data_IF_693550954494
#
_entry.id   IF_693550954494
#
_cell.length_a   1.000
_cell.length_b   1.000
_cell.length_c   1.000
_cell.angle_alpha   90.00
_cell.angle_beta   90.00
_cell.angle_gamma   90.00
#
_symmetry.space_group_name_H-M   'P 1'
#
loop_
_entity.id
_entity.type
_entity.pdbx_description
1 polymer ?
#
# COMPACT_ATOMS: atom_id res chain seq x y z
N UNK A 1 17.81 24.36 -28.23
CA UNK A 1 17.43 23.02 -27.91
C UNK A 1 16.94 22.52 -26.38
N UNK A 2 16.19 22.08 -25.77
CA UNK A 2 17.07 21.47 -24.58
C UNK A 2 17.12 19.69 -24.78
N UNK A 3 18.04 19.40 -23.77
CA UNK A 3 18.44 17.90 -23.82
C UNK A 3 17.37 16.58 -23.21
N UNK A 4 17.91 15.79 -22.96
CA UNK A 4 16.72 15.04 -22.25
C UNK A 4 16.36 14.83 -21.08
N UNK A 5 15.38 14.93 -20.45
CA UNK A 5 15.23 15.12 -18.91
C UNK A 5 14.56 13.51 -18.49
N UNK A 6 14.29 12.50 -18.80
CA UNK A 6 13.96 11.06 -18.28
C UNK A 6 15.25 10.19 -18.37
N UNK A 7 15.23 9.68 -16.93
CA UNK A 7 16.44 9.32 -16.92
C UNK A 7 17.00 7.87 -17.78
N UNK A 8 15.71 7.30 -18.50
CA UNK A 8 16.12 6.30 -19.26
C UNK A 8 16.64 6.71 -20.82
N UNK A 9 16.19 8.30 -20.66
CA UNK A 9 16.94 8.89 -22.04
C UNK A 9 18.16 9.31 -21.88
N UNK A 10 18.21 9.99 -20.71
CA UNK A 10 20.02 10.25 -19.93
C UNK A 10 20.65 9.09 -20.32
N UNK A 11 20.68 8.07 -19.70
CA UNK A 11 21.13 7.10 -20.08
C UNK A 11 21.21 6.42 -21.28
N UNK A 12 20.25 6.69 -22.63
CA UNK A 12 20.71 6.21 -23.82
C UNK A 12 21.39 6.95 -24.43
N UNK A 13 21.34 8.45 -24.21
CA UNK A 13 22.18 9.34 -24.32
C UNK A 13 23.75 9.49 -24.72
N UNK A 14 23.97 9.16 -23.01
CA UNK A 14 25.43 9.21 -22.93
C UNK A 14 25.80 7.68 -22.52
N UNK A 15 25.41 6.27 -23.47
CA UNK A 15 25.74 5.08 -23.24
C UNK A 15 25.99 5.00 -21.66
N UNK A 16 25.38 5.45 -20.38
CA UNK A 16 25.43 4.62 -19.63
C UNK A 16 24.68 3.45 -18.86
N UNK A 17 25.60 2.87 -18.06
CA UNK A 17 24.77 1.20 -17.37
C UNK A 17 23.80 2.17 -16.40
N UNK A 18 23.09 0.95 -15.92
CA UNK A 18 22.00 1.02 -15.08
C UNK A 18 22.14 1.87 -13.84
N UNK A 19 23.27 1.47 -13.00
CA UNK A 19 24.02 1.26 -12.14
C UNK A 19 24.88 3.19 -11.40
N UNK A 20 25.03 3.70 -12.95
CA UNK A 20 25.12 4.95 -13.02
C UNK A 20 24.48 5.89 -12.47
N UNK A 21 24.77 7.19 -11.96
CA UNK A 21 23.94 8.30 -11.30
C UNK A 21 23.88 9.18 -12.40
N UNK A 22 22.68 9.18 -13.50
CA UNK A 22 22.65 9.80 -14.06
C UNK A 22 22.49 11.41 -13.98
N UNK A 23 22.34 11.65 -12.16
CA UNK A 23 22.45 13.12 -12.02
C UNK A 23 23.52 13.83 -12.31
N UNK A 24 24.61 13.71 -12.32
CA UNK A 24 25.92 13.73 -13.26
C UNK A 24 26.18 14.57 -14.27
N UNK A 25 25.28 13.45 -15.50
CA UNK A 25 25.39 13.45 -17.03
C UNK A 25 23.86 14.88 -17.49
N UNK A 26 23.19 15.20 -16.38
CA UNK A 26 21.92 16.38 -17.36
C UNK A 26 23.00 16.89 -17.58
N UNK A 27 22.50 17.92 -18.81
CA UNK A 27 22.79 18.82 -19.76
C UNK A 27 22.03 20.36 -18.90
N UNK A 28 23.40 21.10 -18.44
CA UNK A 28 22.70 22.27 -17.95
C UNK A 28 23.05 23.05 -18.97
N UNK A 29 22.19 24.57 -18.56
CA UNK A 29 22.20 25.61 -19.73
C UNK A 29 22.42 26.89 -19.01
N UNK A 30 24.26 27.15 -19.60
CA UNK A 30 24.40 28.68 -19.07
C UNK A 30 23.30 29.76 -19.09
N UNK A 31 22.51 30.47 -18.32
CA UNK A 31 22.09 31.81 -18.11
C UNK A 31 23.08 32.50 -17.67
N UNK A 32 22.87 33.51 -18.97
CA UNK A 32 23.56 34.97 -18.84
C UNK A 32 22.60 35.99 -18.34
N UNK A 33 21.98 36.29 -17.43
CA UNK A 33 21.03 37.41 -16.73
C UNK A 33 21.71 38.92 -17.87
N UNK A 34 20.14 39.85 -18.01
CA UNK A 34 20.69 40.71 -18.60
C UNK A 34 20.95 41.99 -17.20
N UNK A 35 20.36 41.53 -16.46
CA UNK A 35 20.19 42.67 -15.14
C UNK A 35 21.44 42.70 -14.45
N UNK A 36 23.01 42.34 -15.13
CA UNK A 36 24.29 42.51 -13.75
C UNK A 36 24.72 41.36 -12.90
N UNK A 37 23.71 40.19 -13.12
CA UNK A 37 23.90 39.56 -12.09
C UNK A 37 24.70 38.35 -12.84
N UNK A 38 25.22 37.48 -11.80
CA UNK A 38 26.16 36.48 -11.88
C UNK A 38 25.28 35.47 -12.96
N UNK A 39 26.39 34.71 -13.87
CA UNK A 39 25.39 33.34 -14.31
C UNK A 39 25.67 32.64 -13.75
N UNK A 40 24.24 31.62 -14.32
CA UNK A 40 24.04 30.58 -13.74
C UNK A 40 23.84 29.42 -14.62
N UNK A 41 23.74 28.18 -14.18
CA UNK A 41 23.31 27.16 -14.31
C UNK A 41 22.12 26.55 -14.30
N UNK A 42 21.30 26.10 -15.35
CA UNK A 42 20.06 25.87 -14.96
C UNK A 42 19.96 23.81 -15.39
N UNK A 43 19.30 23.14 -14.73
CA UNK A 43 18.98 21.73 -15.48
C UNK A 43 17.47 21.63 -15.09
N UNK A 44 17.28 20.66 -16.41
CA UNK A 44 15.94 20.34 -15.80
C UNK A 44 16.08 19.43 -14.66
N UNK A 45 14.38 19.57 -13.93
CA UNK A 45 14.42 17.81 -13.23
C UNK A 45 13.93 16.47 -13.60
N UNK A 46 15.05 15.67 -13.25
CA UNK A 46 15.06 14.10 -13.73
C UNK A 46 13.92 13.41 -13.88
N UNK A 47 13.08 12.74 -14.23
CA UNK A 47 11.75 12.35 -14.39
C UNK A 47 12.21 10.90 -14.36
N UNK A 48 11.48 10.34 -13.78
CA UNK A 48 11.74 8.68 -13.58
C UNK A 48 12.91 8.20 -13.14
N UNK A 49 13.62 9.03 -12.37
CA UNK A 49 14.98 8.69 -11.19
C UNK A 49 14.17 7.85 -9.91
N UNK A 50 14.63 6.89 -10.08
CA UNK A 50 14.18 5.76 -8.44
C UNK A 50 14.95 6.61 -7.34
N UNK A 51 14.73 7.17 -6.09
CA UNK A 51 14.69 7.57 -5.22
C UNK A 51 14.22 6.91 -3.86
N UNK A 52 14.63 6.99 -2.90
CA UNK A 52 14.74 6.57 -1.79
C UNK A 52 13.02 6.80 -1.33
N UNK A 53 12.65 7.40 -1.42
CA UNK A 53 10.99 8.06 -1.08
C UNK A 53 10.28 7.43 -2.55
N UNK A 54 10.66 7.26 -3.27
CA UNK A 54 9.53 6.46 -4.37
C UNK A 54 9.64 5.13 -3.80
N UNK A 55 10.88 4.18 -3.61
CA UNK A 55 10.87 3.25 -2.78
C UNK A 55 10.48 2.71 -1.61
N UNK A 56 10.18 3.68 -0.63
CA UNK A 56 9.27 4.04 0.63
C UNK A 56 8.10 3.97 0.24
N UNK A 57 8.02 5.22 -0.65
CA UNK A 57 6.20 4.89 -0.85
C UNK A 57 6.06 3.41 -1.50
N UNK A 58 6.23 2.53 -2.23
CA UNK A 58 6.59 1.57 -2.91
C UNK A 58 5.92 0.48 -1.99
N UNK A 59 6.65 0.36 -0.93
CA UNK A 59 6.78 -0.59 -0.02
C UNK A 59 5.50 -0.45 1.13
N UNK A 60 4.97 1.20 1.69
CA UNK A 60 3.93 1.53 2.48
C UNK A 60 2.54 1.12 1.48
N UNK A 61 2.60 1.27 -0.09
CA UNK A 61 1.12 0.56 -0.17
C UNK A 61 1.56 -0.55 -0.34
N UNK A 62 2.40 -1.30 -0.20
CA UNK A 62 2.48 -3.40 -0.14
C UNK A 62 2.32 -3.17 1.10
N UNK A 63 2.46 -2.06 2.45
CA UNK A 63 2.26 -2.24 3.49
C UNK A 63 0.92 -2.35 3.85
N UNK A 64 0.02 -1.01 3.47
CA UNK A 64 -1.63 -1.23 3.40
C UNK A 64 -2.02 -2.14 2.93
N UNK A 65 -1.87 -2.84 2.00
CA UNK A 65 -2.67 -3.89 1.30
C UNK A 65 -2.49 -4.97 1.75
N UNK A 66 -1.23 -5.53 2.76
CA UNK A 66 -1.39 -6.62 3.33
C UNK A 66 -2.10 -6.77 5.19
N UNK A 67 -2.16 -4.67 5.48
CA UNK A 67 -3.09 -4.96 6.76
C UNK A 67 -4.54 -5.01 6.26
N UNK A 68 -4.80 -4.31 5.39
CA UNK A 68 -6.06 -4.35 4.83
C UNK A 68 -6.52 -6.22 4.77
N UNK A 69 -6.05 -6.78 3.88
CA UNK A 69 -6.21 -8.37 4.21
C UNK A 69 -5.96 -9.11 5.30
N UNK A 70 -4.85 -9.30 6.37
CA UNK A 70 -5.18 -9.52 7.84
C UNK A 70 -6.22 -8.80 8.58
N UNK A 71 -6.90 -7.35 8.32
CA UNK A 71 -7.58 -6.98 9.09
C UNK A 71 -9.01 -7.76 8.71
N UNK A 72 -9.37 -7.82 7.26
CA UNK A 72 -10.43 -8.44 6.86
C UNK A 72 -10.66 -10.17 7.25
N UNK A 73 -9.42 -10.86 7.49
CA UNK A 73 -9.16 -11.82 7.91
C UNK A 73 -9.81 -12.28 9.75
N UNK A 74 -9.45 -11.27 10.07
CA UNK A 74 -9.51 -11.19 11.68
C UNK A 74 -11.17 -10.92 11.81
N UNK A 75 -11.54 -9.49 11.21
CA UNK A 75 -13.09 -9.45 11.55
C UNK A 75 -13.74 -10.55 10.64
N UNK A 76 -13.32 -11.80 10.03
CA UNK A 76 -14.10 -12.97 9.60
C UNK A 76 -14.20 -13.79 10.58
N UNK A 77 -13.17 -14.01 10.91
CA UNK A 77 -12.62 -15.03 12.08
C UNK A 77 -14.03 -14.41 13.30
N UNK A 78 -13.31 -13.81 13.76
CA UNK A 78 -14.25 -12.88 14.95
C UNK A 78 -15.41 -13.19 14.44
N UNK A 79 -16.03 -12.56 13.64
CA UNK A 79 -17.75 -13.30 13.23
C UNK A 79 -17.71 -14.63 13.32
N UNK A 80 -17.27 -15.34 12.91
CA UNK A 80 -17.59 -16.86 12.44
C UNK A 80 -17.41 -17.52 14.08
N UNK A 81 -16.40 -17.21 14.91
CA UNK A 81 -16.80 -17.14 16.69
C UNK A 81 -17.90 -16.83 16.96
N UNK A 82 -18.20 -15.88 16.80
CA UNK A 82 -19.74 -15.14 17.51
C UNK A 82 -20.91 -15.90 16.62
N UNK A 83 -21.16 -16.18 15.52
CA UNK A 83 -21.93 -16.83 14.75
C UNK A 83 -22.08 -18.40 15.38
N UNK A 84 -21.04 -19.23 15.34
CA UNK A 84 -20.84 -20.46 16.07
C UNK A 84 -21.51 -20.52 17.72
N UNK A 85 -21.53 -19.57 18.28
CA UNK A 85 -22.06 -18.79 19.69
C UNK A 85 -23.03 -19.02 19.87
N UNK A 86 -23.93 -18.29 19.08
CA UNK A 86 -25.05 -17.95 18.74
C UNK A 86 -26.14 -18.97 18.50
N UNK A 87 -25.59 -20.05 17.55
CA UNK A 87 -25.75 -21.02 17.33
C UNK A 87 -25.75 -22.41 18.42
N UNK A 88 -24.83 -22.32 18.63
CA UNK A 88 -24.72 -23.01 20.05
C UNK A 88 -25.72 -22.43 21.37
N UNK A 89 -25.99 -21.65 21.73
CA UNK A 89 -26.85 -20.95 22.75
C UNK A 89 -28.58 -20.91 22.42
N UNK A 90 -28.78 -21.17 20.91
CA UNK A 90 -30.16 -21.40 20.27
C UNK A 90 -30.24 -22.93 20.25
N UNK A 91 -29.24 -23.51 20.46
CA UNK A 91 -29.67 -24.91 20.01
C UNK A 91 -29.76 -25.54 21.74
N UNK A 92 -28.96 -25.19 22.58
CA UNK A 92 -29.00 -25.47 23.81
C UNK A 92 -30.19 -25.04 24.67
N UNK A 93 -30.69 -23.87 23.95
CA UNK A 93 -32.15 -23.32 24.47
C UNK A 93 -33.16 -24.42 23.77
N UNK A 94 -33.18 -24.68 22.79
CA UNK A 94 -34.61 -25.31 21.85
C UNK A 94 -34.20 -27.14 23.20
N UNK A 95 -33.07 -27.61 23.15
CA UNK A 95 -32.77 -28.96 24.36
C UNK A 95 -33.00 -28.45 25.33
N UNK A 96 -33.40 -27.57 26.18
CA UNK A 96 -33.90 -26.86 27.62
C UNK A 96 -35.34 -27.05 27.16
N UNK A 97 -35.63 -26.19 26.01
CA UNK A 97 -37.30 -26.35 26.21
C UNK A 97 -37.70 -27.67 25.97
N UNK A 98 -37.44 -28.18 24.89
CA UNK A 98 -37.47 -30.05 24.94
C UNK A 98 -38.06 -30.70 26.42
N UNK A 99 -36.95 -30.31 27.20
CA UNK A 99 -36.98 -31.16 28.64
C UNK A 99 -37.35 -30.77 29.51
N UNK A 100 -37.31 -29.58 29.31
CA UNK A 100 -38.96 -28.75 30.66
C UNK A 100 -40.11 -29.40 30.14
N UNK A 101 -40.44 -29.00 28.74
CA UNK A 101 -41.77 -30.00 28.51
C UNK A 101 -42.01 -31.16 28.44
N UNK A 102 -41.14 -31.96 28.54
CA UNK A 102 -41.22 -33.31 28.39
C UNK A 102 -41.14 -33.78 30.05
N UNK A 103 -40.59 -32.92 30.79
CA UNK A 103 -40.73 -33.57 32.22
C UNK A 103 -42.03 -32.76 33.24
N UNK A 104 -42.88 -31.63 32.78
CA UNK A 104 -43.35 -31.60 32.83
C UNK A 104 -44.98 -32.35 32.07
N UNK A 105 -45.06 -32.71 31.45
CA UNK A 105 -45.70 -33.76 30.79
C UNK A 105 -45.86 -34.67 32.17
N UNK A 106 -44.78 -35.97 32.00
CA UNK A 106 -44.69 -36.77 32.88
C UNK A 106 -45.17 -36.80 34.39
N UNK A 107 -45.15 -35.28 34.59
CA UNK A 107 -45.44 -35.04 36.06
C UNK A 107 -46.61 -34.83 36.16
N UNK A 108 -47.50 -34.37 34.97
CA UNK A 108 -48.76 -34.04 35.04
C UNK A 108 -49.92 -35.66 34.54
N UNK A 109 -49.32 -36.94 34.37
CA UNK A 109 -49.87 -38.13 34.40
C UNK A 109 -49.59 -38.96 35.67
#
# INVERSE_FOLDING_TARGET
RLGPKRASKIRKFFNLSKEDDVRKYVIRREVTPKNGKKAYTKAPKIQRLVTPRTLQHKRHRQAIKRRRTEASREAESEYKQLLAKRVKEAKDKKIERRRTSSMQKSASA
#
